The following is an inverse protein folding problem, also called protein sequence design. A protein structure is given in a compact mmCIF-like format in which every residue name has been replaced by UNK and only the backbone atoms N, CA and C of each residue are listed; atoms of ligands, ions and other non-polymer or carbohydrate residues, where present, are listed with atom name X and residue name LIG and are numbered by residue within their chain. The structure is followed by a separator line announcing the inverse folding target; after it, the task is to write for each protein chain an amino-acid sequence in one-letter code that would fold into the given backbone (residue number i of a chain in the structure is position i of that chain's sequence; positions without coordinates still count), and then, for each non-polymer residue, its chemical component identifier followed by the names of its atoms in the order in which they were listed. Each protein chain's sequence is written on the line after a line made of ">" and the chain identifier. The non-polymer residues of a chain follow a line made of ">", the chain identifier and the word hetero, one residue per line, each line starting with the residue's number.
data_IF_312034123087
#
_entry.id   IF_312034123087
#
_cell.length_a   1.000
_cell.length_b   1.000
_cell.length_c   1.000
_cell.angle_alpha   90.00
_cell.angle_beta   90.00
_cell.angle_gamma   90.00
#
_symmetry.space_group_name_H-M   'P 1'
#
loop_
_entity.id
_entity.type
_entity.pdbx_description
1 polymer ?
#
# COMPACT_ATOMS: atom_id res chain seq x y z
N UNK A 1 -9.88 11.03 -63.08
CA UNK A 1 -10.95 11.64 -62.27
C UNK A 1 -11.59 10.68 -61.45
N UNK A 2 -10.65 10.64 -60.32
CA UNK A 2 -11.21 9.84 -59.04
C UNK A 2 -12.42 10.32 -58.62
N UNK A 3 -13.65 9.52 -57.91
CA UNK A 3 -14.88 9.21 -57.53
C UNK A 3 -15.11 10.22 -56.79
N UNK A 4 -13.82 10.91 -55.94
CA UNK A 4 -14.23 11.46 -54.82
C UNK A 4 -13.63 13.39 -55.60
N UNK A 5 -13.35 13.33 -56.61
CA UNK A 5 -13.35 14.58 -57.44
C UNK A 5 -14.23 15.15 -58.37
N UNK A 6 -15.40 13.98 -58.73
CA UNK A 6 -16.27 13.41 -59.12
C UNK A 6 -17.42 14.01 -58.53
N UNK A 7 -17.18 13.57 -57.51
CA UNK A 7 -18.31 14.07 -55.85
C UNK A 7 -18.10 14.95 -55.15
N UNK A 8 -16.72 16.02 -55.42
CA UNK A 8 -16.49 16.93 -55.06
C UNK A 8 -16.84 17.82 -55.69
N UNK A 9 -16.95 18.01 -57.53
CA UNK A 9 -17.59 18.90 -58.15
C UNK A 9 -18.91 18.53 -58.29
N UNK A 10 -19.22 17.52 -57.84
CA UNK A 10 -20.96 17.54 -58.04
C UNK A 10 -21.70 17.90 -56.84
N UNK A 11 -20.86 17.70 -55.51
CA UNK A 11 -21.48 18.61 -54.65
C UNK A 11 -21.25 20.37 -54.38
N UNK A 12 -20.32 20.81 -55.36
CA UNK A 12 -19.96 22.01 -55.49
C UNK A 12 -20.47 22.82 -56.25
N UNK A 13 -20.93 22.52 -57.35
CA UNK A 13 -22.10 22.32 -58.29
C UNK A 13 -23.27 22.46 -57.78
N UNK A 14 -24.27 21.22 -56.68
CA UNK A 14 -25.51 20.99 -56.19
C UNK A 14 -25.63 21.81 -54.94
N UNK A 15 -23.85 22.21 -54.61
CA UNK A 15 -23.95 22.25 -52.80
C UNK A 15 -24.43 24.34 -52.66
N UNK A 16 -24.38 24.79 -53.62
CA UNK A 16 -24.15 26.25 -53.79
C UNK A 16 -25.26 27.06 -54.28
N UNK A 17 -26.25 25.71 -54.27
CA UNK A 17 -28.23 26.53 -54.41
C UNK A 17 -28.40 27.03 -55.73
N UNK A 18 -27.19 26.57 -56.88
CA UNK A 18 -27.41 26.62 -57.72
C UNK A 18 -28.63 25.60 -58.74
N UNK A 19 -29.05 24.79 -58.24
CA UNK A 19 -29.90 23.93 -58.58
C UNK A 19 -31.22 24.53 -58.81
N UNK A 20 -31.60 25.37 -58.19
CA UNK A 20 -32.73 25.71 -57.24
C UNK A 20 -33.12 27.13 -58.45
N UNK A 21 -32.02 27.83 -58.17
CA UNK A 21 -31.81 29.71 -59.31
C UNK A 21 -31.99 28.86 -60.88
N UNK A 22 -30.97 27.54 -61.03
CA UNK A 22 -31.68 27.04 -62.09
C UNK A 22 -33.26 26.57 -62.87
N UNK A 23 -33.74 25.75 -62.12
CA UNK A 23 -35.12 26.10 -61.71
C UNK A 23 -36.23 27.25 -61.41
N UNK A 24 -36.04 27.66 -60.87
CA UNK A 24 -36.53 29.21 -61.19
C UNK A 24 -36.52 30.26 -62.29
N UNK A 25 -35.21 29.93 -62.88
CA UNK A 25 -34.84 30.54 -64.19
C UNK A 25 -35.66 30.36 -65.32
N UNK A 26 -35.61 28.54 -65.37
CA UNK A 26 -36.28 27.71 -66.20
C UNK A 26 -37.91 27.92 -66.30
N UNK A 27 -38.66 28.36 -65.02
CA UNK A 27 -39.77 28.52 -64.60
C UNK A 27 -40.14 29.91 -65.37
N UNK A 28 -39.15 30.96 -64.99
CA UNK A 28 -39.62 32.01 -65.42
C UNK A 28 -39.17 32.42 -67.10
N UNK A 29 -38.42 31.78 -67.68
CA UNK A 29 -38.45 31.45 -69.23
C UNK A 29 -39.89 30.81 -69.63
N UNK A 30 -40.22 30.09 -68.89
CA UNK A 30 -41.31 29.44 -69.57
C UNK A 30 -42.51 30.03 -69.61
N UNK A 31 -42.95 31.03 -68.36
CA UNK A 31 -43.45 31.83 -68.08
C UNK A 31 -43.37 32.92 -69.01
N UNK A 32 -42.51 33.74 -69.41
CA UNK A 32 -41.86 34.34 -70.59
C UNK A 32 -42.67 34.27 -71.55
N UNK A 33 -42.80 32.86 -72.22
CA UNK A 33 -42.90 32.49 -73.48
C UNK A 33 -44.39 32.16 -73.32
N UNK A 34 -44.75 31.53 -72.54
CA UNK A 34 -46.52 31.48 -72.05
C UNK A 34 -46.86 32.77 -72.54
N UNK A 35 -47.15 33.62 -71.87
CA UNK A 35 -47.65 35.10 -72.02
C UNK A 35 -47.09 35.75 -73.26
N UNK A 36 -46.45 35.60 -74.19
CA UNK A 36 -46.17 35.81 -75.89
C UNK A 36 -46.75 35.01 -76.78
N UNK A 37 -46.83 33.72 -76.49
CA UNK A 37 -47.12 32.61 -77.21
C UNK A 37 -48.67 32.97 -77.42
N UNK A 38 -49.08 33.08 -79.05
CA UNK A 38 -50.43 33.27 -79.71
C UNK A 38 -50.96 32.15 -80.20
N UNK A 39 -51.04 31.13 -79.07
CA UNK A 39 -51.09 29.42 -79.56
C UNK A 39 -52.15 29.11 -79.55
N UNK A 40 -52.93 27.86 -80.20
CA UNK A 40 -54.13 27.43 -79.85
C UNK A 40 -54.51 27.04 -78.47
N UNK A 41 -55.88 27.39 -78.00
CA UNK A 41 -56.31 27.34 -76.77
C UNK A 41 -55.81 25.63 -75.74
N UNK A 42 -55.37 24.79 -76.70
CA UNK A 42 -55.04 23.23 -76.02
C UNK A 42 -53.74 23.64 -75.33
N UNK A 43 -52.73 24.24 -76.63
CA UNK A 43 -51.30 24.10 -76.42
C UNK A 43 -51.31 25.58 -75.24
N UNK A 44 -52.05 26.09 -74.69
CA UNK A 44 -51.99 27.46 -74.15
C UNK A 44 -52.61 26.51 -72.53
N UNK A 45 -53.14 25.46 -72.63
CA UNK A 45 -53.64 25.09 -71.32
C UNK A 45 -52.81 24.03 -70.89
N UNK A 46 -52.13 23.48 -71.59
CA UNK A 46 -50.88 22.34 -71.71
C UNK A 46 -49.76 23.05 -70.89
N UNK A 47 -49.36 24.34 -71.26
CA UNK A 47 -48.42 24.69 -70.57
C UNK A 47 -48.63 25.50 -69.40
N UNK A 48 -49.78 25.94 -68.58
CA UNK A 48 -50.25 26.30 -68.10
C UNK A 48 -50.09 25.40 -66.85
N UNK A 49 -50.65 24.32 -67.15
CA UNK A 49 -50.59 23.14 -66.14
C UNK A 49 -49.11 22.42 -65.54
N UNK A 50 -47.98 22.49 -66.70
CA UNK A 50 -46.49 22.46 -66.78
C UNK A 50 -46.33 23.88 -65.62
N UNK A 51 -46.60 24.87 -65.81
CA UNK A 51 -46.27 25.57 -64.99
C UNK A 51 -46.58 25.66 -63.26
N UNK A 52 -47.55 25.30 -63.46
CA UNK A 52 -48.60 24.85 -62.21
C UNK A 52 -47.71 23.93 -61.25
N UNK A 53 -47.67 22.45 -62.83
CA UNK A 53 -46.99 21.58 -61.57
C UNK A 53 -44.82 22.39 -61.54
N UNK A 54 -44.44 23.01 -62.00
CA UNK A 54 -43.24 23.63 -61.93
C UNK A 54 -43.12 24.52 -60.88
N UNK A 55 -44.26 25.29 -59.99
CA UNK A 55 -44.20 26.16 -59.23
C UNK A 55 -44.61 25.39 -57.71
N UNK A 56 -45.31 23.93 -58.08
CA UNK A 56 -45.77 23.07 -56.82
C UNK A 56 -44.04 22.58 -56.25
N UNK A 57 -43.30 22.48 -57.61
CA UNK A 57 -41.94 21.73 -57.26
C UNK A 57 -40.95 22.84 -56.43
N UNK A 58 -41.12 23.84 -57.03
CA UNK A 58 -40.47 24.91 -56.10
C UNK A 58 -40.39 25.09 -54.74
N UNK A 59 -41.81 25.45 -54.38
CA UNK A 59 -42.70 25.19 -53.28
C UNK A 59 -42.42 24.47 -52.23
N UNK A 60 -42.33 22.78 -52.43
CA UNK A 60 -42.13 21.66 -52.04
C UNK A 60 -40.13 21.74 -51.82
N UNK A 61 -39.30 22.17 -52.60
CA UNK A 61 -37.95 22.45 -52.60
C UNK A 61 -37.33 23.87 -51.58
N UNK A 62 -38.20 24.25 -51.41
CA UNK A 62 -38.24 25.88 -50.59
C UNK A 62 -38.43 25.46 -48.90
N UNK A 63 -39.63 24.50 -48.94
CA UNK A 63 -40.62 23.68 -47.47
C UNK A 63 -39.03 22.74 -47.05
N UNK A 64 -38.73 22.06 -47.98
CA UNK A 64 -37.62 21.08 -47.58
C UNK A 64 -36.15 21.21 -47.12
N UNK A 65 -35.79 22.50 -48.18
CA UNK A 65 -34.72 23.14 -47.37
C UNK A 65 -35.00 23.76 -45.93
N UNK A 66 -35.97 24.63 -46.01
CA UNK A 66 -36.40 24.72 -44.38
C UNK A 66 -36.64 23.89 -43.69
N UNK A 67 -36.90 22.91 -43.67
CA UNK A 67 -36.97 21.69 -43.13
C UNK A 67 -35.80 21.57 -42.47
N UNK A 68 -34.82 21.53 -43.38
CA UNK A 68 -33.15 20.57 -43.06
C UNK A 68 -32.81 21.48 -42.16
N UNK A 69 -33.03 23.23 -42.58
CA UNK A 69 -32.40 24.38 -41.95
C UNK A 69 -32.36 24.06 -40.28
N UNK A 70 -33.89 23.73 -40.41
CA UNK A 70 -34.25 23.08 -38.52
C UNK A 70 -33.63 21.89 -38.04
N UNK A 71 -33.46 20.93 -38.88
CA UNK A 71 -32.87 19.30 -38.71
C UNK A 71 -31.52 19.82 -38.55
N UNK A 72 -30.93 20.37 -38.97
CA UNK A 72 -29.45 20.71 -38.80
C UNK A 72 -29.31 21.47 -37.44
N UNK A 73 -29.97 22.74 -37.24
CA UNK A 73 -30.26 23.03 -35.85
C UNK A 73 -30.29 22.03 -34.68
N UNK A 74 -31.14 21.23 -34.69
CA UNK A 74 -31.10 20.02 -33.99
C UNK A 74 -30.16 19.40 -33.97
N UNK A 75 -29.88 18.92 -34.80
CA UNK A 75 -28.73 17.78 -34.70
C UNK A 75 -26.76 18.43 -34.16
N UNK A 76 -26.93 19.76 -34.92
CA UNK A 76 -25.80 20.79 -34.07
C UNK A 76 -25.74 20.72 -32.54
N UNK A 77 -27.21 21.20 -31.63
CA UNK A 77 -27.59 20.93 -30.25
C UNK A 77 -27.20 19.57 -29.76
N UNK A 78 -27.60 18.26 -30.46
CA UNK A 78 -27.35 16.80 -30.34
C UNK A 78 -25.91 16.11 -30.04
N UNK A 79 -25.23 16.76 -31.05
CA UNK A 79 -23.38 16.64 -31.03
C UNK A 79 -23.22 17.54 -29.75
N UNK A 80 -23.62 18.92 -29.57
CA UNK A 80 -22.72 19.51 -28.61
C UNK A 80 -23.22 19.04 -27.29
N UNK A 81 -24.17 18.52 -27.30
CA UNK A 81 -24.99 17.67 -26.00
C UNK A 81 -23.76 16.03 -25.63
N UNK A 82 -23.70 15.52 -26.93
CA UNK A 82 -22.73 14.36 -26.89
C UNK A 82 -21.49 15.05 -26.32
N UNK A 83 -20.68 15.85 -27.25
CA UNK A 83 -19.46 16.52 -26.22
C UNK A 83 -19.24 16.73 -25.50
N UNK A 84 -19.98 17.22 -24.41
CA UNK A 84 -20.06 17.40 -23.44
C UNK A 84 -20.15 16.12 -22.35
N UNK A 85 -20.93 15.32 -22.72
CA UNK A 85 -20.84 14.07 -21.90
C UNK A 85 -19.98 13.14 -22.19
N UNK A 86 -19.47 13.35 -23.55
CA UNK A 86 -18.33 12.68 -23.59
C UNK A 86 -16.87 12.86 -22.62
N UNK A 87 -16.86 14.60 -22.64
CA UNK A 87 -16.00 15.59 -21.58
C UNK A 87 -16.16 15.30 -20.36
N UNK A 88 -17.26 15.06 -19.81
CA UNK A 88 -17.90 14.76 -18.53
C UNK A 88 -17.13 13.12 -18.30
N UNK A 89 -17.06 12.46 -18.82
CA UNK A 89 -16.70 10.82 -18.97
C UNK A 89 -15.73 10.73 -19.13
N UNK A 90 -15.00 11.66 -19.76
CA UNK A 90 -13.01 11.86 -19.80
C UNK A 90 -12.58 12.36 -18.04
N UNK A 91 -13.28 13.09 -17.89
CA UNK A 91 -13.25 14.04 -16.36
C UNK A 91 -13.25 12.91 -15.60
N UNK A 92 -14.77 12.48 -15.29
CA UNK A 92 -14.53 11.05 -14.42
C UNK A 92 -13.75 9.67 -14.33
N UNK A 93 -13.48 9.71 -15.83
CA UNK A 93 -12.54 8.81 -15.86
C UNK A 93 -11.02 9.00 -15.47
N UNK A 94 -10.83 10.18 -15.69
CA UNK A 94 -9.60 10.92 -14.71
C UNK A 94 -9.13 10.58 -13.26
N UNK A 95 -10.65 11.35 -13.19
CA UNK A 95 -10.68 11.40 -11.69
C UNK A 95 -10.72 9.53 -10.74
N UNK A 96 -11.52 8.80 -11.56
CA UNK A 96 -11.03 7.06 -10.66
C UNK A 96 -9.91 6.78 -11.19
N UNK A 97 -8.91 7.28 -12.29
CA UNK A 97 -7.43 6.59 -12.52
C UNK A 97 -6.89 7.26 -11.26
N UNK A 98 -7.19 8.47 -11.07
CA UNK A 98 -5.95 9.17 -9.92
C UNK A 98 -6.35 8.34 -8.48
N UNK A 99 -7.35 8.18 -8.41
CA UNK A 99 -8.19 7.14 -6.99
C UNK A 99 -7.51 5.95 -7.16
N UNK A 100 -7.71 5.29 -8.24
CA UNK A 100 -7.47 4.30 -8.38
C UNK A 100 -5.55 3.76 -8.31
N UNK A 101 -4.71 4.41 -8.89
CA UNK A 101 -3.41 5.10 -8.11
C UNK A 101 -2.96 4.86 -7.17
N UNK A 102 -3.99 5.89 -6.34
CA UNK A 102 -3.60 5.76 -4.44
C UNK A 102 -3.80 4.55 -4.02
N UNK A 103 -5.10 4.23 -4.40
CA UNK A 103 -5.61 2.51 -3.95
C UNK A 103 -4.36 1.87 -4.09
N UNK A 104 -3.92 1.96 -5.56
CA UNK A 104 -2.87 1.01 -5.78
C UNK A 104 -1.30 1.63 -4.79
N UNK A 105 -1.29 2.45 -4.17
CA UNK A 105 0.10 2.63 -3.49
C UNK A 105 -0.34 2.24 -1.66
N UNK A 106 -1.54 2.45 -1.29
CA UNK A 106 -2.04 1.88 -0.10
C UNK A 106 -2.04 0.28 -0.47
N UNK A 107 -2.16 -0.39 -1.18
CA UNK A 107 -2.79 -2.11 -1.26
C UNK A 107 -0.98 -2.34 -0.98
N UNK A 108 -0.18 -2.01 -1.82
CA UNK A 108 1.53 -2.33 -1.88
C UNK A 108 1.48 -1.67 -0.01
N UNK A 109 1.64 -0.86 -0.20
CA UNK A 109 2.14 -0.89 1.43
C UNK A 109 1.54 -1.68 2.00
N UNK A 110 -0.04 -2.13 2.69
CA UNK A 110 -0.32 -2.72 3.29
C UNK A 110 0.17 -4.46 3.15
N UNK A 111 0.44 -3.99 1.73
CA UNK A 111 0.74 -5.85 1.48
C UNK A 111 2.29 -6.08 1.87
N UNK A 112 3.05 -4.81 2.22
CA UNK A 112 4.70 -4.85 2.88
C UNK A 112 4.64 -4.89 3.79
N UNK A 113 3.41 -4.94 4.97
CA UNK A 113 3.42 -4.46 5.94
C UNK A 113 3.27 -6.14 6.40
N UNK A 114 1.89 -6.89 5.82
CA UNK A 114 1.66 -7.69 5.98
C UNK A 114 2.88 -8.85 5.59
N UNK A 115 3.48 -8.80 4.68
CA UNK A 115 4.97 -9.81 5.15
C UNK A 115 6.26 -9.55 5.64
N UNK A 116 5.97 -7.86 6.59
CA UNK A 116 6.96 -7.64 7.35
C UNK A 116 6.08 -8.42 8.97
N UNK A 117 4.88 -8.65 9.41
CA UNK A 117 4.51 -9.14 10.24
C UNK A 117 4.66 -10.79 10.04
N UNK A 118 4.32 -11.53 9.02
CA UNK A 118 4.31 -12.83 8.29
C UNK A 118 5.47 -13.25 9.00
N UNK A 119 6.83 -12.50 8.34
CA UNK A 119 8.57 -12.97 8.46
C UNK A 119 8.57 -12.52 10.32
N UNK A 120 8.34 -11.72 10.86
CA UNK A 120 8.35 -11.55 12.28
C UNK A 120 7.46 -12.50 13.09
N UNK A 121 6.46 -12.67 12.81
CA UNK A 121 5.64 -14.12 13.11
C UNK A 121 6.43 -15.31 13.15
N UNK A 122 7.00 -15.98 12.14
CA UNK A 122 7.51 -16.91 12.11
C UNK A 122 8.59 -17.06 12.58
N UNK A 123 9.50 -15.67 13.10
CA UNK A 123 10.83 -15.27 14.31
C UNK A 123 10.08 -15.75 15.39
N UNK A 124 9.12 -15.61 15.77
CA UNK A 124 8.25 -15.38 17.36
C UNK A 124 8.22 -17.22 17.38
N UNK A 125 7.56 -17.64 16.14
CA UNK A 125 7.17 -18.96 16.77
C UNK A 125 8.14 -19.72 16.75
N UNK A 126 9.55 -19.52 16.37
CA UNK A 126 10.64 -20.25 16.83
C UNK A 126 11.54 -20.02 18.12
N UNK A 127 10.90 -19.14 18.95
CA UNK A 127 11.13 -19.19 20.22
C UNK A 127 9.66 -19.97 21.08
N UNK A 128 10.40 -20.11 22.47
CA UNK A 128 9.47 -20.95 23.56
C UNK A 128 7.99 -20.66 23.49
N UNK A 129 6.97 -20.96 23.88
CA UNK A 129 5.72 -20.27 24.36
C UNK A 129 6.33 -19.49 25.81
N UNK A 130 5.67 -18.19 25.62
CA UNK A 130 6.14 -17.49 26.82
C UNK A 130 4.96 -18.35 28.31
N UNK A 131 4.37 -18.60 28.05
CA UNK A 131 2.86 -19.25 29.34
C UNK A 131 4.18 -20.45 29.09
N UNK A 132 4.45 -21.37 29.21
CA UNK A 132 5.42 -22.44 29.56
C UNK A 132 6.68 -22.09 30.27
N UNK A 133 7.63 -20.72 29.44
CA UNK A 133 9.08 -20.86 29.99
C UNK A 133 8.67 -20.07 31.35
N UNK A 134 7.42 -19.12 31.97
CA UNK A 134 6.77 -18.51 32.43
C UNK A 134 6.58 -19.66 34.14
N UNK A 135 6.35 -20.74 33.25
CA UNK A 135 6.05 -22.03 34.60
C UNK A 135 6.95 -22.40 34.92
N UNK A 136 8.08 -22.54 34.16
CA UNK A 136 9.45 -23.46 34.42
C UNK A 136 10.04 -22.39 35.22
N UNK A 137 9.81 -21.35 34.76
CA UNK A 137 10.57 -20.17 35.76
C UNK A 137 10.00 -20.19 37.35
N UNK A 138 8.96 -19.83 37.56
CA UNK A 138 8.31 -20.21 38.82
C UNK A 138 8.14 -21.62 39.35
N UNK A 139 8.48 -22.64 38.85
CA UNK A 139 9.00 -24.14 39.23
C UNK A 139 10.83 -23.70 40.32
N UNK A 140 11.42 -23.52 38.80
CA UNK A 140 13.25 -23.21 39.19
C UNK A 140 12.65 -21.91 40.05
N UNK A 141 12.29 -21.04 40.73
CA UNK A 141 12.25 -20.85 41.55
C UNK A 141 11.77 -21.09 43.09
N UNK A 142 10.72 -21.83 42.96
CA UNK A 142 10.76 -22.35 44.28
C UNK A 142 11.47 -23.82 44.59
N UNK A 143 12.15 -23.99 43.42
CA UNK A 143 12.92 -25.44 44.17
C UNK A 143 14.53 -24.99 44.91
N UNK A 144 14.32 -23.51 44.14
CA UNK A 144 16.40 -22.94 44.35
C UNK A 144 15.66 -22.20 45.72
N UNK A 145 14.44 -21.83 46.09
CA UNK A 145 13.86 -21.40 48.12
C UNK A 145 13.63 -22.32 48.49
N UNK A 146 13.36 -23.55 48.31
CA UNK A 146 13.81 -25.29 49.17
C UNK A 146 14.95 -25.02 49.30
N UNK A 147 15.78 -25.18 48.11
CA UNK A 147 17.48 -25.46 48.48
C UNK A 147 18.06 -24.55 49.20
N UNK A 148 17.62 -23.24 49.03
CA UNK A 148 18.16 -22.30 50.50
C UNK A 148 17.73 -22.57 51.53
N UNK A 149 16.57 -22.86 51.68
CA UNK A 149 16.05 -23.12 53.14
C UNK A 149 16.69 -24.36 54.03
N UNK A 150 16.75 -25.71 53.19
CA UNK A 150 17.83 -27.16 53.57
C UNK A 150 18.96 -26.49 53.23
N UNK A 151 19.83 -25.56 52.65
CA UNK A 151 20.86 -24.98 52.66
C UNK A 151 21.20 -24.69 54.27
N UNK A 152 20.38 -23.02 54.61
CA UNK A 152 20.06 -23.31 55.55
C UNK A 152 20.20 -23.65 57.24
N UNK A 153 19.30 -24.62 56.91
CA UNK A 153 19.02 -25.83 57.72
C UNK A 153 20.34 -26.59 58.00
N UNK A 154 21.10 -27.00 57.39
CA UNK A 154 22.47 -27.91 56.91
C UNK A 154 23.22 -26.79 58.03
N UNK A 155 23.74 -25.67 57.87
CA UNK A 155 24.35 -24.63 58.44
C UNK A 155 24.28 -24.24 59.38
N UNK A 156 22.99 -24.50 60.05
CA UNK A 156 22.19 -24.23 61.60
C UNK A 156 23.29 -25.54 61.98
N UNK A 157 22.86 -26.63 61.41
CA UNK A 157 23.12 -27.68 62.00
C UNK A 157 24.32 -28.25 62.17
N UNK A 158 24.87 -27.79 61.65
CA UNK A 158 26.57 -27.71 61.45
C UNK A 158 27.22 -26.90 62.41
N UNK A 159 26.47 -25.87 62.14
CA UNK A 159 26.89 -24.86 63.65
C UNK A 159 26.65 -25.29 65.28
N UNK A 160 25.82 -26.48 65.28
CA UNK A 160 25.41 -26.62 66.16
C UNK A 160 26.53 -27.41 66.71
N UNK A 161 26.25 -28.57 65.81
CA UNK A 161 27.37 -29.78 65.75
C UNK A 161 29.09 -28.95 66.27
N UNK A 162 29.26 -27.99 65.83
CA UNK A 162 30.44 -27.38 65.89
C UNK A 162 31.17 -26.40 67.51
N UNK A 163 29.41 -25.88 67.90
CA UNK A 163 29.71 -25.84 69.79
C UNK A 163 29.23 -27.24 70.36
N UNK A 164 28.82 -28.15 70.09
CA UNK A 164 28.42 -29.32 70.91
C UNK A 164 30.17 -29.77 71.00
N UNK A 165 31.11 -30.05 69.89
CA UNK A 165 32.46 -29.89 69.37
C UNK A 165 33.02 -29.00 70.17
N UNK A 166 33.35 -27.94 70.67
CA UNK A 166 33.65 -27.01 70.99
C UNK A 166 33.28 -26.94 72.63
N UNK A 167 32.41 -27.95 73.30
CA UNK A 167 32.22 -27.99 74.34
C UNK A 167 32.51 -29.29 74.70
N UNK A 168 32.63 -30.43 74.12
CA UNK A 168 33.35 -31.59 74.39
C UNK A 168 34.66 -31.11 74.64
N UNK A 169 35.24 -30.40 73.61
CA UNK A 169 37.04 -30.21 73.49
C UNK A 169 37.17 -29.40 74.81
N UNK A 170 36.68 -28.37 75.36
CA UNK A 170 36.49 -27.82 76.58
C UNK A 170 36.76 -29.32 78.04
N UNK A 171 35.63 -29.37 78.08
CA UNK A 171 34.97 -30.76 79.20
C UNK A 171 36.45 -31.68 78.67
N UNK A 172 37.32 -31.71 77.68
CA UNK A 172 38.98 -32.91 77.70
C UNK A 172 39.61 -32.11 78.24
N UNK A 173 39.95 -30.72 77.77
CA UNK A 173 41.05 -30.37 78.52
C UNK A 173 40.85 -29.45 80.06
N UNK A 174 39.35 -29.39 80.79
CA UNK A 174 39.26 -29.21 82.10
C UNK A 174 39.54 -30.58 82.26
N UNK A 175 39.06 -31.77 81.82
CA UNK A 175 39.71 -33.12 82.84
C UNK A 175 41.01 -33.12 82.68
N UNK A 176 41.63 -33.14 81.49
CA UNK A 176 43.27 -32.78 81.46
C UNK A 176 44.02 -32.37 82.71
N UNK A 177 43.74 -31.28 83.20
CA UNK A 177 43.77 -30.25 84.01
C UNK A 177 43.70 -30.54 85.43
N UNK A 178 42.35 -31.48 85.49
CA UNK A 178 42.18 -31.95 86.65
C UNK A 178 42.93 -33.46 87.09
N UNK A 179 43.39 -34.09 85.65
CA UNK A 179 44.17 -35.54 85.92
C UNK A 179 46.11 -35.58 85.88
N UNK A 180 46.07 -33.94 85.77
CA UNK A 180 47.28 -33.89 86.07
C UNK A 180 47.63 -32.37 87.25
N UNK A 181 47.68 -32.97 88.80
CA UNK A 181 47.73 -32.11 89.80
C UNK A 181 49.09 -31.39 89.71
N UNK A 182 50.16 -31.80 88.67
CA UNK A 182 51.63 -31.26 88.56
C UNK A 182 52.01 -30.57 86.92
N UNK A 183 51.46 -29.43 86.98
CA UNK A 183 51.99 -28.53 86.16
C UNK A 183 50.59 -27.45 86.12
N UNK A 184 50.81 -26.34 87.33
CA UNK A 184 50.29 -24.91 86.64
C UNK A 184 51.74 -24.13 87.17
N UNK A 185 52.36 -23.98 85.84
CA UNK A 185 52.66 -22.11 85.49
C UNK A 185 52.48 -22.14 83.81
N UNK A 186 51.17 -21.14 83.31
CA UNK A 186 51.21 -20.01 83.37
C UNK A 186 52.57 -19.42 82.63
N UNK A 187 52.27 -17.90 81.96
CA UNK A 187 51.95 -17.69 80.34
C UNK A 187 53.11 -17.30 79.84
N UNK A 188 53.16 -16.85 78.69
CA UNK A 188 53.82 -15.21 77.75
C UNK A 188 53.23 -15.27 76.30
N UNK A 189 52.66 -14.36 75.85
CA UNK A 189 52.33 -14.37 74.55
C UNK A 189 53.48 -13.56 73.80
N UNK A 190 53.31 -13.75 72.29
CA UNK A 190 53.48 -11.99 71.81
C UNK A 190 54.70 -12.38 70.40
N UNK A 191 53.84 -13.02 69.23
CA UNK A 191 54.42 -12.58 68.04
C UNK A 191 55.79 -13.34 67.01
N UNK A 192 55.67 -13.80 66.40
CA UNK A 192 55.97 -13.69 64.80
C UNK A 192 55.26 -14.80 63.62
N UNK A 193 54.64 -13.94 62.96
CA UNK A 193 55.14 -13.86 61.72
C UNK A 193 56.04 -14.59 60.60
N UNK A 194 55.57 -15.04 59.85
CA UNK A 194 56.30 -15.91 58.51
C UNK A 194 55.19 -16.75 58.07
N UNK A 195 54.86 -16.00 56.96
CA UNK A 195 55.15 -16.28 55.68
C UNK A 195 55.08 -17.67 55.24
N UNK A 196 53.97 -17.29 54.41
CA UNK A 196 53.56 -18.07 52.99
C UNK A 196 52.41 -17.28 52.08
N UNK A 197 53.53 -17.30 50.89
CA UNK A 197 53.09 -16.25 49.94
C UNK A 197 51.96 -17.16 49.11
N UNK A 198 51.38 -16.93 48.24
CA UNK A 198 50.19 -16.98 47.01
C UNK A 198 50.88 -17.99 46.41
N UNK A 199 50.36 -19.59 45.85
CA UNK A 199 50.58 -20.21 44.61
C UNK A 199 49.15 -20.21 44.60
N UNK A 200 48.75 -19.08 43.17
CA UNK A 200 48.95 -19.27 41.69
C UNK A 200 47.97 -20.07 41.07
N UNK A 201 47.02 -19.38 40.80
CA UNK A 201 45.73 -19.81 39.86
C UNK A 201 46.25 -20.36 38.66
N UNK A 202 46.20 -21.62 38.06
CA UNK A 202 46.17 -22.09 36.96
C UNK A 202 45.34 -23.55 36.76
N UNK A 203 43.99 -23.25 36.88
CA UNK A 203 43.62 -24.24 35.51
C UNK A 203 43.73 -23.72 34.26
N UNK A 204 44.27 -24.77 33.05
CA UNK A 204 44.28 -24.70 31.93
C UNK A 204 43.26 -24.84 31.50
N UNK A 205 42.79 -24.23 30.69
CA UNK A 205 42.29 -24.60 29.14
C UNK A 205 41.83 -25.89 29.17
N UNK A 206 40.60 -26.01 28.67
CA UNK A 206 40.24 -26.94 27.36
C UNK A 206 39.60 -26.10 26.19
N UNK A 207 40.21 -26.91 25.25
CA UNK A 207 39.97 -26.13 23.99
C UNK A 207 38.43 -25.76 23.71
N UNK A 208 37.79 -24.69 23.15
CA UNK A 208 36.63 -24.40 22.23
C UNK A 208 37.30 -24.47 21.03
N UNK A 209 37.18 -25.81 20.11
CA UNK A 209 36.99 -25.54 19.02
C UNK A 209 35.86 -26.00 18.63
N UNK A 210 35.26 -25.63 17.47
CA UNK A 210 34.02 -25.12 16.55
C UNK A 210 33.12 -24.65 17.57
N UNK A 211 32.53 -23.73 16.35
CA UNK A 211 32.76 -23.03 14.57
C UNK A 211 32.18 -21.83 14.56
N UNK A 212 33.36 -21.26 14.00
CA UNK A 212 32.76 -19.97 12.81
C UNK A 212 31.57 -19.58 12.21
N UNK A 213 30.52 -19.04 13.28
CA UNK A 213 28.93 -19.07 12.83
C UNK A 213 29.37 -17.86 11.79
N UNK A 214 29.61 -18.25 10.23
CA UNK A 214 29.57 -17.15 9.63
C UNK A 214 28.30 -16.41 9.27
N UNK A 215 28.39 -15.47 9.47
CA UNK A 215 27.52 -14.66 8.58
C UNK A 215 27.48 -14.68 7.41
N UNK A 216 26.37 -15.95 7.24
CA UNK A 216 25.90 -15.81 5.58
C UNK A 216 25.27 -14.41 5.16
N UNK A 217 26.27 -13.48 4.33
CA UNK A 217 25.90 -12.95 3.48
C UNK A 217 24.52 -12.40 3.24
N UNK A 218 24.11 -11.08 3.30
CA UNK A 218 22.52 -10.64 3.25
C UNK A 218 22.12 -11.14 2.00
N UNK A 219 20.94 -11.99 1.77
CA UNK A 219 20.72 -12.33 1.04
C UNK A 219 19.84 -11.11 0.06
N UNK A 220 20.94 -10.76 -0.93
CA UNK A 220 20.44 -9.52 -1.90
C UNK A 220 18.88 -10.46 -1.91
N UNK A 221 17.89 -9.61 -1.98
CA UNK A 221 16.78 -9.24 -2.21
C UNK A 221 17.10 -8.27 -3.74
N UNK A 222 16.85 -8.60 -4.83
CA UNK A 222 17.29 -8.49 -6.40
C UNK A 222 16.35 -7.09 -6.02
N UNK A 223 16.64 -6.02 -5.84
CA UNK A 223 16.33 -4.86 -6.20
C UNK A 223 15.97 -4.93 -7.46
N UNK A 224 14.70 -5.44 -8.31
CA UNK A 224 14.59 -4.63 -9.70
C UNK A 224 13.76 -3.38 -9.06
N UNK A 225 15.07 -2.70 -9.64
CA UNK A 225 15.08 -1.19 -10.10
C UNK A 225 13.75 -1.29 -10.63
N UNK A 226 12.76 -0.09 -9.83
CA UNK A 226 11.71 0.46 -11.38
C UNK A 226 11.73 1.99 -10.68
N UNK A 227 12.89 2.39 -10.87
CA UNK A 227 13.22 3.77 -10.31
C UNK A 227 11.98 4.57 -11.19
N UNK A 228 11.09 5.33 -10.48
CA UNK A 228 10.33 6.11 -10.76
C UNK A 228 10.21 6.89 -9.46
N UNK A 229 9.90 8.10 -9.26
CA UNK A 229 9.52 9.10 -8.30
C UNK A 229 9.74 9.15 -6.89
N UNK A 230 10.70 9.85 -6.57
CA UNK A 230 11.13 10.21 -5.21
C UNK A 230 10.35 11.73 -5.60
N UNK A 231 9.30 11.37 -4.43
CA UNK A 231 8.77 12.75 -4.55
C UNK A 231 8.12 12.68 -2.74
N UNK A 232 9.43 13.59 -1.86
CA UNK A 232 8.81 13.15 -0.30
C UNK A 232 7.72 14.69 -0.28
N UNK A 233 6.85 13.85 0.22
CA UNK A 233 5.34 14.16 0.78
C UNK A 233 5.15 13.68 2.12
N UNK A 234 5.81 14.75 2.94
CA UNK A 234 5.18 14.52 4.57
C UNK A 234 4.12 14.95 4.49
N UNK A 235 3.38 13.61 4.82
CA UNK A 235 1.99 13.72 5.21
C UNK A 235 1.72 14.15 6.70
N UNK A 236 1.72 15.01 7.28
CA UNK A 236 1.38 15.84 8.52
C UNK A 236 0.07 15.03 8.68
N UNK A 237 0.06 14.21 9.49
CA UNK A 237 -1.04 13.71 10.29
C UNK A 237 -1.64 14.46 11.37
N UNK A 238 -2.34 15.71 10.62
CA UNK A 238 -3.12 16.27 11.85
C UNK A 238 -4.53 15.20 12.58
N UNK A 239 -3.91 14.24 13.93
CA UNK A 239 -5.13 14.29 14.34
C UNK A 239 -6.73 14.77 14.92
N UNK A 240 -7.71 14.09 14.64
CA UNK A 240 -8.66 15.35 15.21
C UNK A 240 -8.98 15.19 16.73
N UNK A 241 -8.39 16.21 17.44
CA UNK A 241 -8.74 16.09 18.60
C UNK A 241 -9.89 15.85 18.82
N UNK A 242 -10.54 15.26 20.08
CA UNK A 242 -11.68 14.91 20.79
C UNK A 242 -12.47 15.99 21.02
N UNK A 243 -14.11 15.82 20.77
CA UNK A 243 -15.12 16.91 21.19
C UNK A 243 -15.70 15.96 22.40
N UNK A 244 -15.60 16.08 23.66
CA UNK A 244 -16.74 15.53 24.57
C UNK A 244 -17.59 16.58 24.06
#
# INVERSE_FOLDING_TARGET
>A
MSDEEVIKRRLQIDGDGTGDDRRLNDLLKTFIKWCNSNDAPENNQAMYDRLLAQLAQCEFDRKKSDFYAKVMEQELKNYAAISDAIESGIETAKTQIDQSKHNLVLAKKIRKNRMQYDVLAKIINQQPDRKETVKQLELLKEELDMLKEQKADLERQLGQKKKDFNVLMRSIVELQDKLDPTMSVVPTGTSSATEEKPIEAAEVSTETVDEKMSCDEPVVIEEEDDAASSDNDEVILSSPEKLN
#
